data_IF_538491069743
#
_entry.id   IF_538491069743
#
_cell.length_a   1.000
_cell.length_b   1.000
_cell.length_c   1.000
_cell.angle_alpha   90.00
_cell.angle_beta   90.00
_cell.angle_gamma   90.00
#
_symmetry.space_group_name_H-M   'P 1'
#
loop_
_entity.id
_entity.type
_entity.pdbx_description
1 polymer ?
#
# COMPACT_ATOMS: atom_id res chain seq x y z
N UNK A 1 3.22 -9.48 -1.20
CA UNK A 1 2.98 -8.68 -2.49
C UNK A 1 2.28 -9.33 -2.82
N UNK A 2 1.75 -7.95 -3.59
CA UNK A 2 0.17 -8.12 -4.19
C UNK A 2 0.44 -7.86 -5.74
N UNK A 3 -0.43 -9.27 -6.48
CA UNK A 3 0.00 -8.98 -7.63
C UNK A 3 -1.57 -7.69 -7.78
N UNK A 4 -1.14 -6.62 -8.79
CA UNK A 4 -2.14 -5.80 -9.05
C UNK A 4 -2.66 -5.50 -10.41
N UNK A 5 -4.05 -5.33 -10.90
CA UNK A 5 -4.21 -5.74 -12.61
C UNK A 5 -3.98 -6.76 -13.11
N UNK A 6 -3.78 -8.07 -12.78
CA UNK A 6 -3.64 -9.34 -12.79
C UNK A 6 -4.81 -9.64 -14.32
N UNK A 7 -3.98 -10.23 -15.45
CA UNK A 7 -5.21 -10.90 -16.31
C UNK A 7 -5.39 -12.35 -16.55
N UNK A 8 -4.74 -13.00 -16.41
CA UNK A 8 -4.67 -14.46 -16.47
C UNK A 8 -3.59 -14.84 -15.76
N UNK A 9 -4.03 -16.42 -15.97
CA UNK A 9 -2.94 -17.73 -15.19
C UNK A 9 -1.93 -17.44 -15.48
N UNK A 10 -1.44 -17.06 -16.99
CA UNK A 10 0.60 -16.18 -17.35
C UNK A 10 1.31 -15.67 -16.16
N UNK A 11 -0.23 -14.40 -15.98
CA UNK A 11 0.41 -13.17 -15.17
C UNK A 11 0.59 -13.77 -14.23
N UNK A 12 -0.33 -14.53 -12.73
CA UNK A 12 -0.07 -15.41 -11.72
C UNK A 12 1.41 -16.17 -11.86
N UNK A 13 1.51 -17.29 -12.87
CA UNK A 13 2.65 -18.18 -12.59
C UNK A 13 3.84 -16.86 -12.70
N UNK A 14 4.05 -16.18 -13.38
CA UNK A 14 4.97 -14.99 -13.54
C UNK A 14 5.23 -14.59 -12.41
N UNK A 15 4.36 -14.37 -11.43
CA UNK A 15 4.40 -13.77 -9.98
C UNK A 15 4.81 -14.49 -9.21
N UNK A 16 4.30 -15.63 -9.04
CA UNK A 16 4.78 -17.00 -8.42
C UNK A 16 6.12 -16.93 -8.45
N UNK A 17 6.47 -17.49 -10.11
CA UNK A 17 8.00 -17.77 -9.91
C UNK A 17 9.37 -16.39 -9.37
N UNK A 18 8.42 -15.25 -9.90
CA UNK A 18 9.63 -14.06 -9.63
C UNK A 18 9.58 -13.70 -7.67
N UNK A 19 8.05 -14.01 -6.90
CA UNK A 19 8.38 -13.71 -5.79
C UNK A 19 7.82 -14.99 -5.15
N UNK A 20 7.51 -16.05 -5.31
CA UNK A 20 7.27 -17.30 -4.64
C UNK A 20 5.92 -17.30 -3.64
N UNK A 21 6.56 -17.40 -2.38
CA UNK A 21 5.62 -17.60 -0.97
C UNK A 21 5.22 -16.10 -0.54
N UNK A 22 6.35 -15.21 -1.31
CA UNK A 22 5.49 -13.59 -1.04
C UNK A 22 4.72 -13.09 -1.54
N UNK A 23 4.31 -13.62 -2.73
CA UNK A 23 2.90 -14.07 -3.25
C UNK A 23 1.64 -13.71 -2.12
N UNK A 24 1.53 -12.36 -1.94
CA UNK A 24 -0.05 -12.70 -0.80
C UNK A 24 -1.30 -13.28 -1.54
N UNK A 25 -1.67 -12.51 -2.75
CA UNK A 25 -2.73 -12.14 -3.79
C UNK A 25 -2.71 -11.51 -5.07
N UNK A 26 -4.03 -11.70 -5.90
CA UNK A 26 -4.01 -11.02 -7.12
C UNK A 26 -5.41 -10.29 -7.06
N UNK A 27 -5.43 -8.94 -7.58
CA UNK A 27 -6.37 -8.49 -7.73
C UNK A 27 -6.29 -8.41 -9.37
N UNK A 28 -7.06 -8.68 -9.54
CA UNK A 28 -7.51 -8.91 -11.73
C UNK A 28 -8.40 -7.64 -12.07
N UNK A 29 -9.01 -7.62 -13.60
CA UNK A 29 -9.54 -6.74 -14.07
C UNK A 29 -11.16 -6.59 -13.01
N UNK A 30 -11.39 -5.25 -12.97
CA UNK A 30 -12.68 -5.11 -12.43
C UNK A 30 -13.28 -3.86 -13.24
N UNK A 31 -14.12 -4.52 -13.54
CA UNK A 31 -15.56 -3.94 -14.14
C UNK A 31 -16.19 -2.59 -13.13
N UNK A 32 -15.53 -2.61 -11.98
CA UNK A 32 -16.26 -2.39 -10.61
C UNK A 32 -15.17 -0.81 -10.40
N UNK A 33 -14.30 -1.32 -10.32
CA UNK A 33 -12.89 -0.15 -10.35
C UNK A 33 -12.97 0.54 -11.91
N UNK A 34 -13.05 0.07 -12.91
CA UNK A 34 -13.11 0.89 -14.13
C UNK A 34 -14.16 1.85 -14.01
N UNK A 35 -15.43 1.60 -13.22
CA UNK A 35 -16.61 2.41 -13.46
C UNK A 35 -16.34 3.31 -12.90
N UNK A 36 -15.82 3.19 -11.13
CA UNK A 36 -15.28 3.95 -10.31
C UNK A 36 -14.55 5.30 -10.44
N UNK A 37 -13.43 4.88 -11.51
CA UNK A 37 -12.12 5.62 -12.44
C UNK A 37 -13.15 6.53 -13.23
N UNK A 38 -14.31 6.29 -14.17
CA UNK A 38 -15.18 7.01 -14.83
C UNK A 38 -15.60 8.17 -14.02
N UNK A 39 -15.65 7.82 -12.93
CA UNK A 39 -16.63 8.90 -11.63
C UNK A 39 -18.17 8.70 -11.49
N UNK A 40 -18.02 7.40 -11.73
CA UNK A 40 -19.36 6.42 -11.67
C UNK A 40 -19.40 5.16 -10.58
N UNK A 41 -18.94 5.32 -9.04
CA UNK A 41 -18.81 4.31 -8.40
C UNK A 41 -20.20 3.36 -7.89
N UNK A 42 -20.12 2.18 -8.91
CA UNK A 42 -21.12 1.50 -8.47
C UNK A 42 -21.08 1.40 -6.66
N UNK A 43 -22.26 0.80 -5.94
CA UNK A 43 -22.16 0.30 -4.69
C UNK A 43 -21.30 -0.58 -4.75
N UNK A 44 -20.74 -0.65 -3.40
CA UNK A 44 -19.44 -1.59 -3.29
C UNK A 44 -19.52 -3.51 -2.95
N UNK A 45 -20.66 -3.28 -2.35
CA UNK A 45 -21.49 -4.66 -2.74
C UNK A 45 -21.36 -5.58 -3.86
N UNK A 46 -21.12 -4.64 -5.11
CA UNK A 46 -21.46 -4.94 -6.60
C UNK A 46 -19.99 -5.35 -7.06
N UNK A 47 -18.66 -5.40 -5.85
CA UNK A 47 -17.79 -5.24 -6.28
C UNK A 47 -17.63 -7.15 -6.45
N UNK A 48 -16.75 -7.40 -7.59
CA UNK A 48 -16.65 -8.81 -7.56
C UNK A 48 -15.98 -9.61 -6.45
N UNK A 49 -16.50 -10.78 -6.55
CA UNK A 49 -16.57 -11.93 -5.23
C UNK A 49 -14.75 -11.88 -5.03
N UNK A 50 -14.32 -12.51 -6.43
CA UNK A 50 -12.73 -12.74 -6.39
C UNK A 50 -12.22 -11.59 -5.83
N UNK A 51 -12.13 -10.37 -5.90
CA UNK A 51 -12.08 -9.28 -5.36
C UNK A 51 -12.29 -8.68 -3.84
N UNK A 52 -12.85 -8.89 -3.99
CA UNK A 52 -13.87 -8.59 -1.86
C UNK A 52 -13.29 -9.61 -1.24
N UNK A 53 -12.90 -10.87 -1.86
CA UNK A 53 -11.49 -12.29 -1.45
C UNK A 53 -10.57 -11.75 -0.92
N UNK A 54 -9.84 -10.84 -1.95
CA UNK A 54 -8.72 -10.25 -2.00
C UNK A 54 -8.55 -9.48 -1.05
N UNK A 55 -9.36 -8.19 -0.81
CA UNK A 55 -9.40 -7.60 0.02
C UNK A 55 -9.33 -7.85 1.59
N UNK A 56 -10.28 -8.58 1.66
CA UNK A 56 -10.05 -10.04 3.33
C UNK A 56 -8.71 -10.29 3.45
N UNK A 57 -8.19 -10.87 2.29
CA UNK A 57 -6.95 -11.14 2.60
C UNK A 57 -5.55 -10.58 3.14
N UNK A 58 -5.93 -9.83 2.06
CA UNK A 58 -5.22 -8.28 2.42
C UNK A 58 -5.31 -7.42 3.89
N UNK A 59 -6.74 -7.30 4.22
CA UNK A 59 -7.49 -6.92 5.80
C UNK A 59 -6.48 -7.55 6.32
N UNK A 60 -6.79 -9.10 6.43
CA UNK A 60 -6.19 -10.01 7.91
C UNK A 60 -4.87 -9.90 7.54
N UNK A 61 -3.85 -9.56 6.30
CA UNK A 61 -2.85 -9.84 6.55
C UNK A 61 -1.58 -8.52 7.14
N UNK A 62 -3.02 -7.24 6.86
CA UNK A 62 -2.33 -6.03 7.37
C UNK A 62 -2.51 -5.92 9.05
N UNK A 63 -3.72 -6.62 9.54
CA UNK A 63 -3.82 -6.40 10.61
C UNK A 63 -3.09 -7.07 11.65
N UNK A 64 -2.58 -8.37 10.95
CA UNK A 64 -1.58 -9.96 11.25
C UNK A 64 -0.49 -8.72 11.73
N UNK A 65 -0.14 -8.06 11.06
CA UNK A 65 1.53 -7.10 10.57
C UNK A 65 1.03 -6.32 11.69
N UNK A 66 0.10 -5.85 11.67
CA UNK A 66 0.22 -4.32 12.83
C UNK A 66 0.75 -4.70 13.73
N UNK A 67 0.68 -5.69 14.88
CA UNK A 67 1.03 -6.27 16.15
C UNK A 67 2.20 -6.21 16.43
N UNK A 68 3.06 -6.42 15.45
CA UNK A 68 4.27 -7.12 15.11
C UNK A 68 5.29 -5.67 14.35
N UNK A 69 4.17 -4.56 14.58
CA UNK A 69 5.17 -3.29 13.74
C UNK A 69 6.75 -2.74 14.59
N UNK A 70 7.43 -2.89 13.79
CA UNK A 70 8.74 -2.44 14.26
C UNK A 70 8.55 -0.80 14.03
N UNK A 71 8.07 -0.16 14.91
CA UNK A 71 8.36 1.33 14.79
C UNK A 71 9.63 1.92 14.07
N UNK A 72 10.47 1.76 14.45
CA UNK A 72 11.89 2.44 14.46
C UNK A 72 12.29 2.06 12.74
N UNK A 73 12.22 0.77 12.12
CA UNK A 73 12.11 0.22 11.25
C UNK A 73 10.97 0.95 10.05
N UNK A 74 10.05 0.94 10.53
CA UNK A 74 8.84 1.87 10.08
C UNK A 74 9.35 2.88 9.66
N UNK A 75 9.42 4.26 10.53
CA UNK A 75 9.70 5.12 10.56
C UNK A 75 10.88 5.53 9.29
N UNK A 76 12.35 5.05 9.96
CA UNK A 76 13.48 5.06 8.82
C UNK A 76 12.68 4.70 7.52
N UNK A 77 12.22 3.63 7.08
CA UNK A 77 11.74 3.54 5.60
C UNK A 77 10.80 4.84 4.97
N UNK A 78 9.80 4.85 6.06
CA UNK A 78 8.91 6.07 5.67
C UNK A 78 10.40 7.55 5.25
N UNK A 79 10.94 7.71 6.39
CA UNK A 79 12.09 8.88 5.79
C UNK A 79 12.61 8.47 4.74
N UNK A 80 13.13 7.63 4.64
CA UNK A 80 14.05 6.89 3.35
C UNK A 80 13.36 7.66 1.77
N UNK A 81 12.21 7.20 1.71
CA UNK A 81 11.21 7.46 0.60
C UNK A 81 10.81 8.37 0.58
N UNK A 82 10.51 9.38 1.57
CA UNK A 82 10.25 11.37 1.66
C UNK A 82 11.45 11.62 0.75
N UNK A 83 12.54 11.48 1.50
CA UNK A 83 14.12 11.66 0.97
C UNK A 83 14.16 11.71 0.19
N UNK A 84 14.06 10.42 -0.58
CA UNK A 84 14.52 9.92 -1.84
C UNK A 84 13.34 10.95 -2.94
N UNK A 85 12.10 11.09 -2.89
CA UNK A 85 11.18 11.95 -3.67
C UNK A 85 11.64 12.99 -3.35
N UNK A 86 12.17 13.54 -2.57
CA UNK A 86 12.27 14.95 -2.37
C UNK A 86 13.53 15.59 -3.55
N UNK A 87 14.27 14.48 -3.35
CA UNK A 87 15.71 14.77 -4.28
C UNK A 87 14.92 14.19 -5.88
N UNK A 88 13.99 13.64 -6.15
CA UNK A 88 13.95 13.09 -7.41
C UNK A 88 13.46 14.00 -7.93
N UNK A 89 11.97 14.54 -7.64
CA UNK A 89 11.19 15.99 -8.22
C UNK A 89 10.85 16.53 -7.14
N UNK A 90 10.40 16.22 -6.06
CA UNK A 90 9.73 16.99 -4.79
C UNK A 90 10.38 18.64 -4.30
N UNK A 91 11.61 18.88 -4.61
CA UNK A 91 12.42 19.89 -4.38
C UNK A 91 12.29 20.33 -5.06
N UNK A 92 12.22 20.25 -6.85
CA UNK A 92 12.60 20.79 -7.87
C UNK A 92 10.73 21.52 -8.39
N UNK A 93 9.59 20.44 -7.73
CA UNK A 93 8.48 21.29 -8.19
C UNK A 93 7.87 22.10 -6.72
N UNK A 94 8.31 22.30 -5.81
CA UNK A 94 8.04 22.95 -4.71
C UNK A 94 8.71 24.39 -4.58
N UNK A 95 10.07 24.10 -5.37
CA UNK A 95 11.39 25.34 -4.35
C UNK A 95 11.44 25.62 -3.42
N UNK A 96 11.44 24.19 -2.45
CA UNK A 96 12.11 24.44 -0.88
C UNK A 96 12.57 22.89 -1.24
N UNK A 97 13.54 22.69 0.31
CA UNK A 97 14.41 21.54 0.35
C UNK A 97 13.45 21.15 1.33
N UNK A 98 12.62 20.14 0.95
CA UNK A 98 11.51 18.85 1.65
C UNK A 98 12.12 18.24 2.34
N UNK A 99 13.96 18.05 2.61
CA UNK A 99 14.56 17.00 3.52
C UNK A 99 14.91 17.45 4.91
N UNK A 100 14.53 19.29 5.01
CA UNK A 100 14.77 20.02 6.19
C UNK A 100 13.14 19.63 6.50
N UNK A 101 12.05 18.59 6.46
CA UNK A 101 11.10 18.11 7.31
C UNK A 101 11.44 16.70 8.44
N UNK A 102 12.38 16.55 7.87
CA UNK A 102 12.77 15.28 8.47
C UNK A 102 13.78 15.87 10.10
N UNK A 103 13.00 15.69 11.00
CA UNK A 103 13.09 15.09 12.44
C UNK A 103 14.17 14.13 12.87
N UNK A 104 15.27 14.05 12.59
CA UNK A 104 16.31 12.68 12.98
C UNK A 104 15.75 12.28 13.88
N UNK A 105 15.23 12.48 14.85
CA UNK A 105 15.15 12.37 16.33
C UNK A 105 13.40 11.78 16.68
N UNK A 106 12.78 12.02 15.80
CA UNK A 106 11.11 11.67 15.67
C UNK A 106 11.48 10.08 15.00
N UNK A 107 10.21 9.22 15.90
CA UNK A 107 10.04 8.23 15.92
C UNK A 107 8.90 8.01 15.77
N UNK A 108 7.69 7.68 14.39
CA UNK A 108 6.85 7.55 14.49
C UNK A 108 6.10 6.51 15.86
N UNK A 109 4.98 6.98 16.69
CA UNK A 109 4.69 5.97 17.09
C UNK A 109 3.20 6.27 17.59
N UNK A 110 2.13 4.97 17.93
CA UNK A 110 0.79 5.08 17.93
C UNK A 110 0.77 5.59 19.53
N UNK A 111 0.13 7.10 19.49
CA UNK A 111 -0.41 7.30 20.94
C UNK A 111 -1.48 6.78 21.33
N UNK A 112 -1.57 6.00 22.42
CA UNK A 112 -2.83 5.58 22.72
C UNK A 112 -3.44 6.62 23.28
N UNK A 113 -4.94 6.90 22.61
CA UNK A 113 -6.29 7.95 22.71
C UNK A 113 -5.91 7.98 24.82
N UNK A 114 -5.87 9.13 24.85
CA UNK A 114 -5.83 9.65 26.42
C UNK A 114 -7.59 9.34 26.40
N UNK A 115 -7.32 8.05 27.48
CA UNK A 115 -8.81 7.75 28.06
C UNK A 115 -9.06 9.21 28.87
N UNK A 116 -10.46 9.50 28.76
CA UNK A 116 -11.13 10.64 29.29
C UNK A 116 -11.67 10.02 30.37
#
# INVERSE_FOLDING_TARGET
MVGNKVQGQDDIDFLREQVGDDLLVTVGHSDWVRSMEKGRPPRFELLEESNHLALKTLQAAADSAYDRRDWERYTRQMVHFHLKNAQSWGNERTGVDLAAQVDPDFVLREHAPATA
#
